data_IF_966720207977
#
_entry.id   IF_966720207977
#
_cell.length_a   1.000
_cell.length_b   1.000
_cell.length_c   1.000
_cell.angle_alpha   90.00
_cell.angle_beta   90.00
_cell.angle_gamma   90.00
#
_symmetry.space_group_name_H-M   'P 1'
#
loop_
_entity.id
_entity.type
_entity.pdbx_description
1 polymer ?
#
# COMPACT_ATOMS: atom_id res chain seq x y z
N UNK A 1 9.44 39.55 46.68
CA UNK A 1 9.49 39.79 45.38
C UNK A 1 9.82 38.26 45.30
N UNK A 2 11.03 37.67 45.14
CA UNK A 2 11.68 36.77 45.02
C UNK A 2 10.91 35.52 44.63
N UNK A 3 10.13 34.92 45.83
CA UNK A 3 9.56 33.26 46.36
C UNK A 3 7.98 33.67 45.43
N UNK A 4 7.65 34.81 45.14
CA UNK A 4 5.85 35.40 44.01
C UNK A 4 6.69 35.00 43.05
N UNK A 5 8.05 35.30 42.41
CA UNK A 5 8.15 34.93 40.69
C UNK A 5 8.64 33.40 40.91
N UNK A 6 9.08 33.00 41.73
CA UNK A 6 9.56 31.50 42.08
C UNK A 6 8.16 30.63 41.94
N UNK A 7 6.99 30.82 42.19
CA UNK A 7 5.87 30.18 42.61
C UNK A 7 5.06 30.64 40.84
N UNK A 8 5.64 31.39 40.48
CA UNK A 8 4.68 31.83 39.68
C UNK A 8 5.30 31.09 38.35
N UNK A 9 6.79 31.23 38.26
CA UNK A 9 7.65 30.52 37.67
C UNK A 9 7.49 28.65 37.31
N UNK A 10 7.11 28.45 38.74
CA UNK A 10 7.09 26.56 38.90
C UNK A 10 5.44 26.44 38.25
N UNK A 11 4.36 27.28 38.94
CA UNK A 11 3.32 26.86 38.04
C UNK A 11 3.12 27.44 36.38
N UNK A 12 3.77 27.86 35.98
CA UNK A 12 4.27 28.45 34.45
C UNK A 12 5.13 26.83 33.87
N UNK A 13 5.76 26.54 34.56
CA UNK A 13 6.40 25.13 34.06
C UNK A 13 5.69 24.19 34.03
N UNK A 14 5.30 24.01 35.16
CA UNK A 14 4.09 22.59 35.44
C UNK A 14 2.57 22.61 34.71
N UNK A 15 1.94 23.64 34.26
CA UNK A 15 1.30 24.18 33.08
C UNK A 15 1.84 23.97 31.57
N UNK A 16 2.68 24.46 31.35
CA UNK A 16 3.79 23.76 30.15
C UNK A 16 4.34 22.86 29.84
N UNK A 17 4.49 21.84 30.80
CA UNK A 17 4.76 20.55 30.60
C UNK A 17 3.27 19.51 30.67
N UNK A 18 2.64 20.06 31.45
CA UNK A 18 1.55 19.55 31.45
C UNK A 18 0.03 19.39 29.71
N UNK A 19 0.10 20.63 29.34
CA UNK A 19 -0.23 20.93 28.41
C UNK A 19 0.64 20.41 27.27
N UNK A 20 1.64 20.20 26.90
CA UNK A 20 2.77 19.70 25.94
C UNK A 20 1.75 18.02 24.74
N UNK A 21 2.01 18.42 24.04
CA UNK A 21 1.53 17.11 23.26
C UNK A 21 2.68 16.17 23.28
N UNK A 22 3.72 16.54 23.48
CA UNK A 22 4.63 15.52 23.46
C UNK A 22 4.53 14.67 24.90
N UNK A 23 4.33 13.27 24.90
CA UNK A 23 4.60 12.57 26.26
C UNK A 23 5.86 12.69 26.88
N UNK A 24 5.96 13.22 28.10
CA UNK A 24 7.21 13.81 28.97
C UNK A 24 7.11 12.73 30.46
N UNK A 25 8.11 11.89 30.46
CA UNK A 25 8.50 11.21 31.75
C UNK A 25 9.72 11.79 32.44
N UNK A 26 9.67 12.17 33.82
CA UNK A 26 10.75 12.17 34.64
C UNK A 26 11.00 11.26 35.52
N UNK A 27 12.65 10.68 35.54
CA UNK A 27 12.64 9.76 35.86
C UNK A 27 13.94 10.01 36.98
N UNK A 28 14.03 9.49 38.14
CA UNK A 28 15.20 9.47 39.14
C UNK A 28 15.82 8.74 38.54
N UNK A 29 17.31 8.15 39.42
CA UNK A 29 18.79 7.94 39.16
C UNK A 29 18.02 5.93 39.53
N UNK A 30 17.40 5.61 40.15
CA UNK A 30 16.79 4.36 40.43
C UNK A 30 15.59 3.56 39.62
N UNK A 31 14.84 4.64 38.65
CA UNK A 31 14.46 4.10 37.83
C UNK A 31 12.46 4.53 38.59
N UNK A 32 12.72 5.85 39.60
CA UNK A 32 11.39 5.64 40.06
C UNK A 32 10.87 6.70 39.27
N UNK A 33 9.31 7.07 38.98
CA UNK A 33 9.44 7.87 38.35
C UNK A 33 8.55 9.28 39.36
N UNK A 34 9.38 10.09 38.84
CA UNK A 34 9.30 11.69 39.84
C UNK A 34 8.11 12.14 38.82
N UNK A 35 7.33 12.38 37.15
CA UNK A 35 6.88 13.03 37.32
C UNK A 35 6.30 12.41 35.84
N UNK A 36 5.05 12.38 35.10
CA UNK A 36 4.75 11.95 34.29
C UNK A 36 3.27 13.05 33.57
N UNK A 37 3.36 13.65 32.13
CA UNK A 37 2.24 14.50 31.77
C UNK A 37 1.19 13.07 31.05
N UNK A 38 0.08 14.12 31.07
CA UNK A 38 -1.19 13.24 30.63
C UNK A 38 -1.16 12.65 29.27
N UNK A 39 -0.23 13.16 28.66
CA UNK A 39 0.11 12.50 26.84
C UNK A 39 1.18 10.90 27.27
N UNK A 40 1.97 10.95 28.27
CA UNK A 40 2.87 10.16 28.88
C UNK A 40 2.13 8.93 29.44
N UNK A 41 0.72 9.83 30.35
CA UNK A 41 -0.03 8.77 31.02
C UNK A 41 -1.16 8.20 30.33
N UNK A 42 -1.48 8.77 28.95
CA UNK A 42 -2.05 8.07 27.95
C UNK A 42 -1.28 6.67 27.25
N UNK A 43 -0.36 7.46 27.02
CA UNK A 43 0.61 5.85 25.90
C UNK A 43 1.15 4.91 26.78
N UNK A 44 1.48 5.57 28.05
CA UNK A 44 2.07 4.09 29.26
C UNK A 44 0.75 3.41 29.81
N UNK A 45 -0.35 4.12 29.97
CA UNK A 45 -1.72 3.49 31.19
C UNK A 45 -1.02 3.96 32.39
N UNK A 46 -0.14 4.74 32.61
CA UNK A 46 -0.14 4.92 33.88
C UNK A 46 -1.03 5.95 34.52
N UNK A 47 -1.56 5.99 36.31
CA UNK A 47 -2.49 6.63 36.45
C UNK A 47 -1.65 8.59 36.42
N UNK A 48 -2.45 9.32 36.11
CA UNK A 48 -1.99 10.64 36.02
C UNK A 48 -1.39 11.19 37.43
N UNK A 49 -0.47 11.64 37.71
CA UNK A 49 -0.37 12.71 39.11
C UNK A 49 0.30 12.26 40.27
N UNK A 50 0.01 12.17 41.43
CA UNK A 50 0.79 12.08 42.61
C UNK A 50 0.54 10.51 42.85
N UNK A 51 -0.06 10.18 42.20
CA UNK A 51 0.01 8.04 42.61
C UNK A 51 0.96 7.55 41.42
N UNK A 52 1.53 8.31 40.34
CA UNK A 52 2.68 7.39 39.52
C UNK A 52 3.82 7.98 40.11
N UNK A 53 3.82 8.96 41.60
CA UNK A 53 5.15 9.18 41.89
C UNK A 53 5.40 8.04 42.66
N UNK A 54 7.10 7.40 42.74
CA UNK A 54 7.73 6.48 43.50
C UNK A 54 7.34 5.23 42.67
N UNK A 55 6.25 4.72 42.23
CA UNK A 55 6.38 3.94 41.41
C UNK A 55 7.58 3.21 40.27
N UNK A 56 8.52 2.52 40.83
CA UNK A 56 9.00 1.73 39.25
C UNK A 56 9.15 1.75 38.25
N UNK A 57 9.53 2.43 37.35
CA UNK A 57 9.33 2.18 35.71
C UNK A 57 9.47 0.96 35.21
N UNK A 58 10.26 0.02 35.12
CA UNK A 58 9.94 -1.46 35.15
C UNK A 58 8.88 -2.28 35.23
N UNK A 59 7.81 -1.69 36.30
CA UNK A 59 6.58 -2.17 36.01
C UNK A 59 5.70 -1.94 35.24
N UNK A 60 6.03 -1.06 34.18
CA UNK A 60 5.48 -0.74 32.46
C UNK A 60 6.12 -0.86 31.73
N UNK A 61 7.35 -1.75 31.63
CA UNK A 61 8.24 -2.06 30.42
C UNK A 61 8.66 -3.78 30.54
N UNK A 62 8.01 -4.39 31.61
CA UNK A 62 8.23 -6.18 31.72
C UNK A 62 8.15 -6.60 30.73
N UNK A 63 7.13 -6.28 29.96
CA UNK A 63 6.60 -7.04 28.19
C UNK A 63 8.28 -7.09 27.43
N UNK A 64 8.58 -8.54 26.99
CA UNK A 64 9.77 -8.80 26.28
C UNK A 64 9.93 -7.55 25.03
N UNK A 65 8.45 -7.45 24.01
CA UNK A 65 8.60 -6.11 23.46
C UNK A 65 8.40 -4.95 23.15
N UNK A 66 8.59 -4.71 24.57
CA UNK A 66 9.62 -3.44 25.45
C UNK A 66 10.98 -3.35 25.85
N UNK A 67 11.49 -4.40 25.38
CA UNK A 67 13.25 -4.30 26.12
C UNK A 67 14.11 -2.78 24.70
N UNK A 68 13.95 -2.81 23.87
CA UNK A 68 14.16 -1.81 23.34
C UNK A 68 13.57 -0.20 23.72
N UNK A 69 12.36 -0.38 24.25
CA UNK A 69 12.01 1.20 24.74
C UNK A 69 12.94 0.95 26.52
N UNK A 70 12.83 0.20 27.04
CA UNK A 70 13.37 0.01 28.34
C UNK A 70 14.99 -0.07 28.47
N UNK A 71 15.95 -1.00 27.03
CA UNK A 71 17.18 0.17 27.44
C UNK A 71 17.85 1.43 26.32
N UNK A 72 16.51 1.90 25.52
CA UNK A 72 17.35 2.99 25.37
C UNK A 72 17.28 4.17 26.83
N UNK A 73 16.38 4.05 27.57
CA UNK A 73 16.39 4.90 28.82
C UNK A 73 17.05 4.46 29.80
N UNK A 74 17.14 3.33 29.93
CA UNK A 74 18.50 2.68 30.91
C UNK A 74 19.83 3.37 30.37
N UNK A 75 20.21 3.03 28.74
CA UNK A 75 21.49 3.59 28.33
C UNK A 75 21.83 4.80 28.33
N UNK A 76 20.75 5.91 28.35
CA UNK A 76 20.41 7.05 29.12
C UNK A 76 21.11 7.91 30.39
N UNK A 77 20.48 6.82 31.42
CA UNK A 77 21.14 6.69 32.78
C UNK A 77 22.45 6.67 33.01
N UNK A 78 22.49 5.52 32.24
CA UNK A 78 24.61 4.58 32.85
C UNK A 78 25.25 5.42 32.11
N UNK A 79 25.18 6.00 30.96
CA UNK A 79 26.22 6.38 30.29
C UNK A 79 25.87 7.94 30.51
N UNK A 80 25.08 8.80 31.33
CA UNK A 80 25.01 9.95 31.48
C UNK A 80 24.80 11.01 30.09
N UNK A 81 24.39 10.56 29.22
CA UNK A 81 24.55 11.08 27.67
C UNK A 81 22.90 11.09 27.27
N UNK A 82 22.47 12.67 26.90
CA UNK A 82 21.31 12.86 26.46
C UNK A 82 21.09 11.85 25.05
N UNK A 83 20.67 11.14 24.79
CA UNK A 83 19.84 10.30 23.34
C UNK A 83 19.04 11.27 22.32
N UNK A 84 19.20 11.40 21.07
CA UNK A 84 18.42 12.03 20.03
C UNK A 84 17.88 11.21 19.12
N UNK A 85 16.21 11.01 18.66
CA UNK A 85 15.70 10.70 18.23
C UNK A 85 15.89 9.11 17.76
N UNK A 86 15.71 8.15 18.65
CA UNK A 86 15.77 7.09 18.71
C UNK A 86 14.23 6.42 18.48
N UNK A 87 13.96 5.56 17.40
CA UNK A 87 12.05 4.84 17.40
C UNK A 87 12.65 3.55 17.88
N UNK A 88 11.91 3.29 18.79
CA UNK A 88 11.44 1.67 19.67
C UNK A 88 9.90 1.50 19.61
N UNK A 89 10.08 -0.09 19.28
CA UNK A 89 8.38 -0.68 19.51
C UNK A 89 8.19 -0.24 21.14
N UNK A 90 7.16 -0.12 21.24
CA UNK A 90 6.42 -0.10 22.79
C UNK A 90 4.93 -0.59 22.85
N UNK A 91 4.58 -1.84 23.80
CA UNK A 91 3.43 -2.36 24.09
C UNK A 91 2.73 -1.85 24.91
N UNK A 92 1.86 -0.85 25.11
CA UNK A 92 1.08 -0.70 26.67
C UNK A 92 0.42 -1.87 27.60
N UNK A 93 0.28 -2.10 28.82
CA UNK A 93 -0.50 -3.32 29.48
C UNK A 93 -2.02 -3.18 29.03
N UNK A 94 -2.32 -2.60 28.17
CA UNK A 94 -3.57 -3.31 27.40
C UNK A 94 -3.45 -3.85 26.50
N UNK A 95 -1.92 -3.81 26.13
CA UNK A 95 -1.96 -4.32 25.01
C UNK A 95 -1.99 -3.92 23.11
N UNK A 96 -2.03 -2.40 23.25
CA UNK A 96 -1.89 -1.58 22.06
C UNK A 96 -0.49 -1.39 21.81
N UNK A 97 -0.02 -1.42 20.84
CA UNK A 97 1.47 -1.22 19.85
C UNK A 97 1.67 0.28 19.79
N UNK A 98 2.72 0.60 19.87
CA UNK A 98 2.94 2.00 19.55
C UNK A 98 4.80 1.87 18.85
N UNK A 99 5.10 2.87 17.85
CA UNK A 99 6.17 2.76 17.46
C UNK A 99 6.50 4.98 18.07
N UNK A 100 7.41 4.46 19.30
CA UNK A 100 7.70 5.81 19.52
C UNK A 100 9.02 6.52 19.47
N UNK A 101 8.98 7.71 19.15
CA UNK A 101 10.36 8.67 18.61
C UNK A 101 10.96 8.94 20.13
N UNK A 102 11.97 8.40 20.65
CA UNK A 102 12.38 9.17 21.88
C UNK A 102 13.52 9.82 21.89
N UNK A 103 13.23 10.99 22.92
CA UNK A 103 14.92 11.64 22.91
C UNK A 103 14.68 11.46 24.75
N UNK A 104 15.73 11.37 25.47
CA UNK A 104 16.23 11.64 26.50
C UNK A 104 17.62 12.46 27.11
N UNK A 105 17.26 13.41 28.08
CA UNK A 105 17.96 14.32 28.65
C UNK A 105 18.38 14.22 30.03
N UNK A 106 19.80 13.55 30.45
CA UNK A 106 20.17 14.08 31.47
C UNK A 106 20.68 15.36 32.15
N UNK A 107 19.87 15.17 33.36
CA UNK A 107 20.22 16.54 34.46
C UNK A 107 20.83 16.13 35.36
N UNK A 108 22.15 16.72 35.36
CA UNK A 108 23.05 16.26 36.55
C UNK A 108 22.44 16.99 37.65
N UNK A 109 22.16 16.74 38.87
CA UNK A 109 21.61 17.15 40.33
C UNK A 109 23.27 17.45 41.13
N UNK A 110 22.72 18.26 42.06
CA UNK A 110 24.26 18.54 43.07
C UNK A 110 24.76 17.28 43.43
N UNK A 111 24.32 16.62 43.68
CA UNK A 111 24.80 15.18 43.94
C UNK A 111 24.61 13.75 42.72
N UNK A 112 25.04 12.62 43.16
CA UNK A 112 24.72 11.40 42.19
C UNK A 112 23.20 11.21 42.55
N UNK A 113 23.01 11.30 43.58
CA UNK A 113 21.70 10.64 43.91
C UNK A 113 20.32 11.90 43.10
N UNK A 114 20.65 13.14 43.29
CA UNK A 114 19.94 14.33 42.82
C UNK A 114 19.69 14.66 40.84
N UNK A 115 20.42 13.75 40.07
CA UNK A 115 20.36 13.44 38.98
C UNK A 115 19.10 13.13 38.61
N UNK A 116 18.71 13.53 37.24
CA UNK A 116 17.26 13.29 37.06
C UNK A 116 17.56 13.09 34.75
N UNK A 117 16.60 12.25 35.15
CA UNK A 117 16.53 11.60 33.51
C UNK A 117 15.23 12.44 32.74
N UNK A 118 15.31 13.47 31.96
CA UNK A 118 13.89 13.81 31.33
C UNK A 118 14.07 12.83 30.10
N UNK A 119 12.61 11.96 30.22
CA UNK A 119 12.53 11.59 28.70
C UNK A 119 11.08 12.12 27.81
N UNK A 120 11.30 12.56 26.59
CA UNK A 120 10.42 12.94 26.07
C UNK A 120 10.27 11.86 24.65
N UNK A 121 8.74 11.07 24.17
CA UNK A 121 8.12 10.70 23.28
C UNK A 121 7.05 11.18 22.68
N UNK A 122 6.67 10.75 21.57
CA UNK A 122 5.71 10.69 20.64
C UNK A 122 5.60 9.47 19.88
N UNK A 123 3.65 9.76 20.05
CA UNK A 123 3.61 8.38 18.98
C UNK A 123 4.20 8.77 17.67
N UNK A 124 4.58 8.11 16.83
CA UNK A 124 5.26 8.09 15.51
C UNK A 124 4.24 6.66 14.42
N UNK A 125 3.72 5.99 15.28
CA UNK A 125 3.33 5.20 14.56
C UNK A 125 2.64 4.66 13.50
N UNK A 126 1.68 5.97 12.82
CA UNK A 126 1.12 6.25 11.69
C UNK A 126 2.04 6.62 10.81
N UNK A 127 3.06 7.25 11.23
CA UNK A 127 4.34 7.62 10.44
C UNK A 127 4.85 6.92 9.99
N UNK A 128 5.45 5.69 11.14
CA UNK A 128 6.41 4.47 10.96
C UNK A 128 5.63 3.41 9.94
N UNK A 129 4.50 3.74 10.41
CA UNK A 129 3.24 2.63 9.08
C UNK A 129 3.23 3.25 7.58
N UNK A 130 3.09 4.54 7.87
CA UNK A 130 2.83 5.20 6.30
C UNK A 130 4.21 5.14 5.48
N UNK A 131 5.44 5.46 6.32
CA UNK A 131 6.63 5.29 5.41
C UNK A 131 7.00 3.87 5.48
N UNK A 132 6.68 2.93 5.82
CA UNK A 132 6.76 1.20 5.51
C UNK A 132 5.84 1.07 4.39
N UNK A 133 4.91 1.40 4.24
CA UNK A 133 3.93 1.11 2.83
C UNK A 133 4.80 2.05 2.14
N UNK A 134 4.74 2.83 1.93
CA UNK A 134 5.75 3.69 0.74
C UNK A 134 7.37 2.77 0.22
N UNK A 135 7.93 2.41 1.28
CA UNK A 135 8.68 1.84 0.80
C UNK A 135 8.41 0.48 0.28
N UNK A 136 7.26 -0.56 0.31
CA UNK A 136 7.08 -1.77 -0.02
C UNK A 136 6.16 -1.31 -1.29
N UNK A 137 5.40 -0.63 -0.87
CA UNK A 137 5.28 -0.03 -2.84
C UNK A 137 6.32 -0.04 -3.62
N UNK A 138 7.51 1.27 -3.49
CA UNK A 138 8.22 1.44 -4.34
C UNK A 138 9.22 -0.02 -4.51
N UNK A 139 9.30 -0.96 -3.50
CA UNK A 139 10.20 -2.00 -3.88
C UNK A 139 9.07 -2.97 -4.88
N UNK A 140 8.44 -3.31 -4.39
CA UNK A 140 7.36 -3.77 -5.30
C UNK A 140 6.93 -3.51 -6.91
N UNK A 141 6.98 -2.07 -6.84
CA UNK A 141 6.90 -1.47 -8.52
C UNK A 141 7.92 -2.03 -9.04
N UNK A 142 9.34 -1.42 -8.10
CA UNK A 142 10.40 -1.37 -9.22
C UNK A 142 11.40 -2.92 -9.39
N UNK A 143 10.60 -3.72 -8.23
CA UNK A 143 10.37 -5.26 -8.58
C UNK A 143 10.00 -5.66 -10.42
N UNK A 144 8.61 -5.22 -9.96
CA UNK A 144 7.66 -5.57 -11.57
C UNK A 144 8.20 -4.34 -12.75
N UNK A 145 8.80 -3.18 -12.47
CA UNK A 145 9.34 -3.00 -13.39
C UNK A 145 10.89 -3.78 -14.12
N UNK A 146 11.14 -4.01 -12.97
CA UNK A 146 13.07 -4.85 -13.86
C UNK A 146 12.18 -6.26 -14.42
N UNK A 147 11.26 -7.22 -14.04
CA UNK A 147 10.04 -8.07 -14.83
C UNK A 147 9.63 -7.52 -15.80
N UNK A 148 9.15 -6.59 -15.79
CA UNK A 148 9.00 -6.22 -17.16
C UNK A 148 9.91 -5.78 -18.28
N UNK A 149 10.91 -5.19 -18.04
CA UNK A 149 11.89 -4.90 -18.70
C UNK A 149 12.79 -6.11 -19.01
N UNK A 150 12.83 -7.31 -18.44
CA UNK A 150 13.31 -8.99 -18.89
C UNK A 150 12.03 -9.47 -19.93
N UNK A 151 11.01 -9.11 -19.85
CA UNK A 151 9.78 -9.75 -20.79
C UNK A 151 10.37 -8.77 -21.71
N UNK A 152 10.39 -7.31 -21.87
CA UNK A 152 10.15 -6.92 -23.20
C UNK A 152 11.60 -6.85 -24.11
N UNK A 153 12.59 -7.51 -23.19
CA UNK A 153 13.45 -7.63 -23.60
C UNK A 153 14.36 -9.54 -24.52
N UNK A 154 13.12 -10.25 -23.61
CA UNK A 154 12.37 -11.59 -23.96
C UNK A 154 11.61 -11.63 -25.42
N UNK A 155 11.12 -10.46 -25.64
CA UNK A 155 10.47 -10.13 -26.42
C UNK A 155 10.84 -9.72 -27.58
N UNK A 156 12.14 -8.79 -27.52
CA UNK A 156 12.86 -8.11 -28.66
C UNK A 156 13.76 -9.22 -29.26
N UNK A 157 14.13 -10.47 -28.24
CA UNK A 157 15.28 -11.13 -28.62
C UNK A 157 14.45 -12.59 -29.31
N UNK A 158 13.37 -12.87 -29.13
CA UNK A 158 12.18 -13.78 -30.13
C UNK A 158 12.14 -13.19 -31.36
N UNK A 159 11.46 -11.86 -31.43
CA UNK A 159 11.31 -11.04 -32.58
C UNK A 159 12.62 -10.95 -34.10
N UNK A 160 14.05 -11.09 -32.85
CA UNK A 160 14.78 -10.80 -33.83
C UNK A 160 15.20 -11.57 -34.09
N UNK A 161 15.12 -13.32 -33.25
CA UNK A 161 15.62 -14.60 -34.07
C UNK A 161 14.16 -14.83 -34.79
N UNK A 162 13.34 -14.55 -35.48
CA UNK A 162 12.28 -14.70 -35.54
C UNK A 162 12.03 -16.26 -35.62
N UNK A 163 11.36 -16.44 -34.67
CA UNK A 163 10.83 -17.73 -34.08
C UNK A 163 9.43 -17.32 -34.44
N UNK A 164 8.56 -18.74 -34.63
CA UNK A 164 7.17 -18.73 -35.20
C UNK A 164 6.55 -18.38 -33.50
N UNK A 165 6.07 -17.25 -33.65
CA UNK A 165 5.13 -17.17 -32.25
C UNK A 165 3.87 -17.63 -31.85
N UNK A 166 4.09 -18.45 -30.78
CA UNK A 166 2.50 -18.65 -30.03
C UNK A 166 2.32 -17.31 -28.95
N UNK A 167 0.99 -16.65 -29.62
CA UNK A 167 1.06 -15.12 -28.96
C UNK A 167 0.50 -16.04 -27.42
N UNK A 168 -0.22 -17.32 -27.28
CA UNK A 168 -0.19 -18.43 -25.23
C UNK A 168 0.74 -18.08 -24.80
N UNK A 169 2.39 -18.05 -25.56
CA UNK A 169 3.54 -18.14 -25.04
C UNK A 169 4.06 -16.59 -24.31
N UNK A 170 3.69 -15.37 -24.87
CA UNK A 170 3.95 -14.20 -24.10
C UNK A 170 2.83 -13.93 -23.19
N UNK A 171 1.73 -14.19 -23.61
CA UNK A 171 0.36 -14.64 -22.44
C UNK A 171 0.50 -14.78 -20.86
N UNK A 172 1.17 -16.30 -21.11
CA UNK A 172 1.52 -16.85 -19.51
C UNK A 172 2.62 -16.57 -19.06
N UNK A 173 3.82 -15.64 -20.15
CA UNK A 173 4.79 -14.65 -19.70
C UNK A 173 4.12 -13.79 -18.88
N UNK A 174 3.37 -12.96 -19.11
CA UNK A 174 2.50 -12.06 -18.29
C UNK A 174 1.74 -12.45 -16.90
N UNK A 175 1.27 -13.93 -16.99
CA UNK A 175 0.44 -14.69 -15.82
C UNK A 175 1.58 -15.04 -14.99
N UNK A 176 2.92 -15.83 -15.61
CA UNK A 176 3.97 -15.94 -14.63
C UNK A 176 4.44 -14.58 -14.10
N UNK A 177 4.55 -13.32 -14.71
CA UNK A 177 5.07 -12.37 -14.04
C UNK A 177 3.93 -12.08 -12.88
N UNK A 178 2.67 -11.83 -12.77
CA UNK A 178 1.72 -11.67 -11.91
C UNK A 178 1.88 -12.65 -10.99
N UNK A 179 1.99 -13.98 -10.92
CA UNK A 179 2.58 -15.09 -9.69
C UNK A 179 3.98 -15.17 -9.32
N UNK A 180 4.53 -14.59 -9.72
CA UNK A 180 6.31 -13.94 -9.40
C UNK A 180 5.33 -12.72 -8.53
N UNK A 181 5.10 -11.35 -8.87
CA UNK A 181 5.13 -10.39 -8.22
C UNK A 181 3.85 -10.87 -6.95
N UNK A 182 3.10 -11.59 -7.20
CA UNK A 182 1.80 -11.83 -5.86
C UNK A 182 2.45 -12.98 -4.84
N UNK A 183 3.92 -13.90 -5.25
CA UNK A 183 4.50 -14.39 -3.99
C UNK A 183 5.71 -13.55 -3.70
N UNK A 184 6.19 -12.61 -4.67
CA UNK A 184 7.03 -11.47 -3.31
C UNK A 184 6.28 -10.89 -2.56
N UNK A 185 4.83 -10.11 -3.00
CA UNK A 185 4.29 -8.75 -1.83
C UNK A 185 4.10 -9.96 -0.97
N UNK A 186 3.49 -11.32 -0.59
CA UNK A 186 3.28 -11.50 0.26
C UNK A 186 4.28 -12.23 1.25
N UNK A 187 5.69 -12.68 0.69
CA UNK A 187 6.91 -12.43 1.23
C UNK A 187 8.32 -11.80 1.85
N UNK A 188 7.53 -10.42 1.04
CA UNK A 188 8.59 -9.60 1.61
C UNK A 188 8.05 -8.02 1.83
N UNK A 189 7.09 -8.34 1.91
CA UNK A 189 6.19 -6.35 2.09
C UNK A 189 5.43 -7.04 3.01
N UNK A 190 4.77 -5.79 3.52
CA UNK A 190 3.80 -5.80 4.59
C UNK A 190 2.27 -5.53 4.40
N UNK A 191 2.44 -5.23 2.50
CA UNK A 191 1.02 -4.78 2.40
C UNK A 191 0.25 -5.85 2.33
N UNK A 192 -1.15 -5.32 2.79
CA UNK A 192 -2.67 -6.50 2.82
C UNK A 192 -3.06 -6.34 1.89
N UNK A 193 -4.04 -7.19 1.94
CA UNK A 193 -5.13 -7.77 0.98
C UNK A 193 -6.00 -6.44 0.78
N UNK A 194 -5.60 -6.17 1.59
CA UNK A 194 -7.05 -4.40 1.35
C UNK A 194 -6.01 -3.73 1.19
N UNK A 195 -4.67 -3.39 1.26
CA UNK A 195 -3.92 -2.31 0.08
C UNK A 195 -3.87 -2.65 -0.78
N UNK A 196 -3.75 -4.17 -1.32
CA UNK A 196 -3.60 -4.45 -2.65
C UNK A 196 -5.33 -4.41 -3.56
N UNK A 197 -6.59 -4.05 -2.84
CA UNK A 197 -7.37 -3.90 -3.28
C UNK A 197 -8.24 -5.28 -3.88
N UNK A 198 -7.75 -6.67 -3.19
CA UNK A 198 -7.80 -7.79 -3.46
C UNK A 198 -9.34 -7.81 -2.32
N UNK A 199 -9.35 -7.35 -1.22
CA UNK A 199 -10.87 -7.79 -0.62
C UNK A 199 -11.42 -6.16 -0.33
N UNK A 200 -12.57 -6.45 -0.17
CA UNK A 200 -13.35 -5.28 -0.46
C UNK A 200 -14.95 -5.64 0.70
N UNK A 201 -15.14 -4.66 1.34
CA UNK A 201 -16.42 -4.43 2.53
C UNK A 201 -17.43 -4.35 1.83
N UNK A 202 -17.64 -4.43 0.63
CA UNK A 202 -18.91 -4.13 -0.05
C UNK A 202 -19.15 -4.66 -1.66
N UNK A 203 -18.27 -6.04 -1.38
CA UNK A 203 -18.36 -7.03 -2.83
C UNK A 203 -19.85 -7.07 -3.55
N UNK A 204 -20.89 -6.81 -3.07
CA UNK A 204 -22.02 -6.89 -3.64
C UNK A 204 -22.05 -5.83 -4.65
N UNK A 205 -22.13 -4.56 -4.26
CA UNK A 205 -21.81 -3.17 -4.91
C UNK A 205 -21.02 -3.47 -5.89
N UNK A 206 -19.97 -3.64 -5.62
CA UNK A 206 -18.90 -3.58 -6.35
C UNK A 206 -18.99 -4.41 -7.98
N UNK A 207 -19.56 -5.95 -7.20
CA UNK A 207 -19.90 -6.87 -8.61
C UNK A 207 -20.72 -6.08 -9.54
N UNK A 208 -22.55 -5.61 -9.30
CA UNK A 208 -22.94 -4.80 -9.38
C UNK A 208 -22.25 -3.75 -9.96
N UNK A 209 -21.40 -2.81 -10.25
CA UNK A 209 -21.07 -2.05 -10.53
C UNK A 209 -20.25 -2.48 -11.96
N UNK A 210 -19.49 -3.51 -11.66
CA UNK A 210 -18.65 -4.17 -12.30
C UNK A 210 -19.38 -4.99 -13.68
N UNK A 211 -20.71 -5.45 -13.36
CA UNK A 211 -21.73 -6.15 -14.27
C UNK A 211 -22.19 -4.63 -15.12
N UNK A 212 -22.38 -3.82 -14.72
CA UNK A 212 -23.34 -2.01 -15.43
C UNK A 212 -22.28 -2.08 -16.65
N UNK A 213 -21.22 -1.82 -15.91
CA UNK A 213 -19.93 -1.08 -16.94
C UNK A 213 -19.28 -2.30 -17.84
N UNK A 214 -19.76 -3.66 -17.21
CA UNK A 214 -19.26 -4.60 -18.61
C UNK A 214 -20.76 -4.63 -19.27
N UNK A 215 -21.55 -4.74 -19.39
CA UNK A 215 -23.16 -4.47 -20.11
C UNK A 215 -22.49 -3.32 -21.30
N UNK A 216 -22.15 -2.43 -20.35
CA UNK A 216 -22.01 -0.92 -21.03
C UNK A 216 -20.96 -0.73 -22.39
N UNK A 217 -19.54 -1.81 -21.81
CA UNK A 217 -18.29 -2.01 -22.32
C UNK A 217 -18.85 -3.21 -24.15
N UNK A 218 -19.55 -4.19 -23.67
CA UNK A 218 -20.15 -4.95 -24.08
C UNK A 218 -21.16 -3.98 -25.79
N UNK A 219 -21.71 -3.65 -25.09
CA UNK A 219 -22.85 -2.57 -26.12
C UNK A 219 -21.55 -1.80 -26.81
N UNK A 220 -20.80 -1.33 -26.41
CA UNK A 220 -19.68 -0.89 -26.91
C UNK A 220 -19.22 -1.39 -28.43
N UNK A 221 -18.54 -3.23 -28.00
CA UNK A 221 -18.29 -3.88 -28.75
C UNK A 221 -18.75 -3.87 -29.69
N UNK A 222 -20.44 -4.09 -29.68
CA UNK A 222 -21.47 -3.96 -30.71
C UNK A 222 -21.40 -3.34 -31.78
N UNK A 223 -21.24 -2.12 -31.13
CA UNK A 223 -21.00 -0.61 -32.18
C UNK A 223 -19.88 -0.91 -32.64
N UNK A 224 -18.80 -1.45 -32.22
CA UNK A 224 -17.51 -0.91 -33.22
C UNK A 224 -17.75 -2.54 -34.21
N UNK A 225 -18.29 -3.58 -33.99
CA UNK A 225 -18.22 -4.18 -35.08
C UNK A 225 -19.37 -3.73 -36.34
N UNK A 226 -20.35 -3.28 -35.75
CA UNK A 226 -20.91 -2.97 -36.37
C UNK A 226 -20.77 -1.60 -37.58
N UNK A 227 -20.04 -0.34 -36.86
CA UNK A 227 -18.89 0.09 -37.59
C UNK A 227 -17.88 0.34 -38.92
N UNK A 228 -17.39 -1.12 -37.88
CA UNK A 228 -16.14 -1.70 -38.83
C UNK A 228 -16.82 -2.33 -40.51
N UNK A 229 -17.61 -3.67 -40.25
CA UNK A 229 -18.76 -4.21 -41.26
C UNK A 229 -19.04 -3.10 -42.17
N UNK A 230 -19.72 -2.10 -41.42
CA UNK A 230 -20.19 -1.14 -41.97
C UNK A 230 -19.52 -0.37 -43.30
N UNK A 231 -18.04 -0.17 -42.76
CA UNK A 231 -16.92 0.62 -43.35
C UNK A 231 -15.90 -0.50 -44.31
N UNK A 232 -15.92 -1.37 -43.74
CA UNK A 232 -15.48 -2.77 -44.74
C UNK A 232 -16.41 -4.01 -44.56
N UNK A 233 -16.85 -4.64 -45.52
CA UNK A 233 -17.92 -5.57 -44.74
C UNK A 233 -16.92 -6.74 -44.90
N UNK A 234 -15.95 -7.14 -45.34
CA UNK A 234 -14.60 -8.15 -45.12
C UNK A 234 -14.07 -8.38 -43.22
N UNK A 235 -14.44 -7.42 -42.64
CA UNK A 235 -13.79 -7.25 -41.57
C UNK A 235 -14.59 -8.19 -40.81
N UNK A 236 -13.92 -8.57 -39.82
CA UNK A 236 -13.86 -9.65 -38.93
C UNK A 236 -15.14 -10.73 -39.19
N UNK A 237 -14.45 -11.84 -40.17
CA UNK A 237 -15.32 -12.75 -40.57
C UNK A 237 -16.75 -12.99 -40.92
N UNK A 238 -16.40 -12.22 -42.32
CA UNK A 238 -18.26 -11.88 -42.42
C UNK A 238 -18.97 -12.96 -42.69
N UNK A 239 -17.95 -13.92 -42.79
CA UNK A 239 -18.74 -15.58 -43.25
C UNK A 239 -19.63 -16.29 -41.94
N UNK A 240 -18.79 -15.63 -40.61
CA UNK A 240 -18.97 -16.21 -38.87
C UNK A 240 -20.71 -15.34 -38.83
N UNK A 241 -21.53 -16.15 -37.67
CA UNK A 241 -22.00 -15.10 -37.00
C UNK A 241 -22.03 -13.99 -36.72
N UNK A 242 -22.79 -13.48 -36.36
CA UNK A 242 -22.34 -11.51 -35.71
C UNK A 242 -22.00 -11.82 -34.36
N UNK A 243 -22.31 -12.69 -33.70
CA UNK A 243 -22.46 -13.34 -32.46
C UNK A 243 -22.52 -14.90 -32.23
N UNK A 244 -20.93 -15.45 -32.31
CA UNK A 244 -20.62 -16.47 -32.87
C UNK A 244 -20.77 -17.40 -31.61
N UNK A 245 -21.61 -18.02 -30.73
CA UNK A 245 -21.43 -18.78 -29.46
C UNK A 245 -20.94 -19.76 -29.53
N UNK A 246 -20.51 -20.78 -31.00
CA UNK A 246 -19.63 -21.97 -30.96
C UNK A 246 -18.42 -21.82 -30.41
N UNK A 247 -18.10 -20.27 -30.14
CA UNK A 247 -16.15 -20.17 -29.66
C UNK A 247 -16.89 -19.64 -28.34
N UNK A 248 -17.36 -20.39 -27.74
CA UNK A 248 -17.70 -20.37 -26.33
C UNK A 248 -17.38 -21.76 -25.58
N UNK A 249 -16.26 -22.07 -24.95
CA UNK A 249 -15.47 -23.11 -24.30
C UNK A 249 -14.92 -23.13 -23.01
N UNK A 250 -14.47 -24.07 -22.57
CA UNK A 250 -13.53 -23.96 -21.62
C UNK A 250 -12.26 -22.95 -21.56
N UNK A 251 -11.58 -22.48 -22.45
CA UNK A 251 -10.84 -21.55 -22.69
C UNK A 251 -11.84 -20.36 -21.91
N UNK A 252 -12.59 -19.88 -22.58
CA UNK A 252 -13.59 -18.86 -22.05
C UNK A 252 -13.89 -18.80 -20.45
N UNK A 253 -13.64 -19.85 -19.96
CA UNK A 253 -14.15 -20.11 -18.62
C UNK A 253 -13.01 -19.46 -17.55
N UNK A 254 -11.97 -20.73 -18.45
CA UNK A 254 -10.28 -20.79 -17.42
C UNK A 254 -10.23 -19.00 -18.03
N UNK A 255 -10.33 -17.88 -18.95
CA UNK A 255 -9.66 -16.99 -19.07
C UNK A 255 -10.30 -15.90 -17.30
N UNK A 256 -11.47 -16.11 -17.29
CA UNK A 256 -11.91 -15.35 -15.89
C UNK A 256 -10.45 -15.11 -14.80
N UNK A 257 -9.32 -16.53 -14.65
CA UNK A 257 -8.30 -16.84 -13.60
C UNK A 257 -7.16 -15.56 -14.56
N UNK A 258 -6.52 -15.86 -15.51
CA UNK A 258 -6.03 -14.95 -16.61
C UNK A 258 -6.31 -13.18 -16.58
N UNK A 259 -7.54 -12.98 -16.23
CA UNK A 259 -8.09 -11.69 -16.41
C UNK A 259 -7.88 -10.82 -15.42
N UNK A 260 -7.96 -11.88 -14.11
CA UNK A 260 -7.96 -11.62 -12.49
C UNK A 260 -6.39 -11.41 -12.07
N UNK A 261 -5.57 -12.07 -12.97
CA UNK A 261 -4.20 -12.13 -12.35
C UNK A 261 -3.34 -10.46 -13.55
N UNK A 262 -3.69 -10.92 -14.24
CA UNK A 262 -3.71 -9.55 -15.66
C UNK A 262 -3.69 -8.01 -14.51
N UNK A 263 -5.59 -7.77 -14.07
CA UNK A 263 -6.16 -7.19 -13.24
C UNK A 263 -5.27 -6.72 -12.18
N UNK A 264 -4.87 -7.84 -11.31
CA UNK A 264 -4.07 -7.58 -9.96
C UNK A 264 -2.62 -6.76 -10.36
N UNK A 265 -2.25 -7.31 -11.50
CA UNK A 265 -0.85 -6.80 -12.12
C UNK A 265 -1.17 -4.97 -12.46
N UNK A 266 -2.53 -5.00 -13.04
CA UNK A 266 -2.69 -3.33 -13.60
C UNK A 266 -2.80 -2.04 -12.70
N UNK A 267 -3.97 -3.27 -11.23
CA UNK A 267 -4.22 -2.12 -10.73
C UNK A 267 -3.52 -2.70 -9.41
N UNK A 268 -3.08 -3.50 -8.72
CA UNK A 268 -2.79 -3.56 -7.46
C UNK A 268 -1.41 -3.39 -7.75
N UNK A 269 -0.59 -4.12 -8.52
CA UNK A 269 0.49 -3.83 -8.74
C UNK A 269 1.66 -2.79 -9.14
N UNK A 270 0.58 -2.32 -10.56
CA UNK A 270 1.10 -0.70 -11.04
C UNK A 270 0.41 0.37 -10.61
N UNK A 271 -1.26 0.68 -11.12
CA UNK A 271 -1.89 1.48 -10.89
C UNK A 271 -1.46 2.15 -8.94
N UNK A 272 -1.78 1.00 -8.29
CA UNK A 272 -1.95 0.95 -6.80
C UNK A 272 -0.42 1.71 -6.33
N UNK A 273 0.81 1.06 -6.64
CA UNK A 273 2.01 1.09 -6.12
C UNK A 273 2.47 2.78 -6.86
N UNK A 274 2.11 3.05 -8.02
CA UNK A 274 2.24 4.60 -8.97
C UNK A 274 1.78 5.35 -7.96
N UNK A 275 0.87 4.99 -7.30
CA UNK A 275 -0.32 6.62 -6.85
C UNK A 275 0.24 6.64 -5.67
N UNK A 276 0.73 5.39 -4.64
CA UNK A 276 1.23 5.73 -3.25
C UNK A 276 2.22 6.53 -3.03
N UNK A 277 3.48 6.22 -4.07
CA UNK A 277 4.94 6.60 -4.48
C UNK A 277 4.69 8.00 -4.88
N UNK A 278 3.80 8.26 -5.58
CA UNK A 278 4.11 9.96 -6.49
C UNK A 278 3.30 10.99 -5.88
N UNK A 279 4.25 11.56 -5.20
CA UNK A 279 3.83 13.16 -4.81
C UNK A 279 3.82 14.46 -6.04
N UNK A 280 2.77 14.08 -6.34
CA UNK A 280 2.29 15.33 -7.71
C UNK A 280 0.63 15.93 -7.05
N UNK A 281 -0.05 16.94 -8.19
CA UNK A 281 -1.24 17.67 -7.82
C UNK A 281 -2.58 16.38 -7.74
N UNK A 282 -1.84 15.52 -8.58
CA UNK A 282 -3.52 14.45 -9.15
C UNK A 282 -2.61 12.97 -9.63
N UNK A 283 -2.05 12.50 -8.30
CA UNK A 283 -1.40 10.81 -8.02
C UNK A 283 -2.20 9.77 -8.74
N UNK A 284 -3.63 9.75 -8.70
CA UNK A 284 -4.72 8.94 -9.02
C UNK A 284 -4.50 9.27 -10.55
N UNK A 285 -5.29 9.97 -11.67
CA UNK A 285 -4.71 10.22 -12.84
C UNK A 285 -3.68 9.40 -13.59
N UNK A 286 -2.28 9.91 -12.99
CA UNK A 286 -1.08 9.78 -13.48
C UNK A 286 -0.73 8.33 -13.24
N UNK A 287 -1.64 7.35 -12.26
CA UNK A 287 -1.10 6.06 -12.24
C UNK A 287 -2.10 5.45 -13.29
N UNK A 288 -3.04 6.11 -13.34
CA UNK A 288 -4.29 5.39 -14.51
C UNK A 288 -3.98 5.50 -15.61
N UNK A 289 -2.67 6.96 -16.48
CA UNK A 289 -2.52 6.76 -17.57
C UNK A 289 -1.09 5.87 -17.50
N UNK A 290 -0.28 5.66 -16.69
CA UNK A 290 1.19 5.07 -16.92
C UNK A 290 1.01 3.57 -16.46
N UNK A 291 -0.03 2.99 -15.57
CA UNK A 291 -0.75 1.46 -15.79
C UNK A 291 -1.53 1.29 -17.12
N UNK A 292 -2.07 2.08 -18.02
CA UNK A 292 -2.61 1.95 -19.23
C UNK A 292 -1.39 1.70 -20.29
N UNK A 293 -0.84 2.48 -20.37
CA UNK A 293 0.09 2.63 -21.28
C UNK A 293 1.39 1.15 -21.11
N UNK A 294 1.35 0.99 -19.60
CA UNK A 294 2.37 -0.59 -19.60
C UNK A 294 1.74 -1.63 -19.45
N UNK A 295 0.10 -1.57 -19.21
CA UNK A 295 -0.91 -2.94 -19.81
C UNK A 295 -1.00 -3.12 -20.96
N UNK A 296 -1.12 -1.88 -22.14
CA UNK A 296 -0.96 -1.71 -23.69
C UNK A 296 0.44 -2.51 -23.92
N UNK A 297 1.69 -2.05 -23.21
CA UNK A 297 2.96 -2.41 -23.83
C UNK A 297 3.03 -3.90 -23.80
N UNK A 298 2.71 -4.64 -22.28
CA UNK A 298 2.52 -5.87 -22.52
C UNK A 298 1.89 -6.96 -23.14
N UNK A 299 0.72 -6.06 -23.78
CA UNK A 299 -0.11 -6.69 -25.29
C UNK A 299 0.68 -6.51 -26.87
N UNK A 300 1.91 -6.17 -26.80
CA UNK A 300 2.51 -5.72 -28.01
C UNK A 300 2.77 -6.67 -28.97
N UNK A 301 2.49 -7.77 -28.42
CA UNK A 301 2.40 -9.50 -29.40
C UNK A 301 1.16 -9.68 -29.95
N UNK A 302 0.22 -8.73 -29.73
CA UNK A 302 -0.81 -9.14 -30.26
C UNK A 302 -1.01 -7.87 -31.67
N UNK A 303 -0.31 -7.03 -31.69
CA UNK A 303 -0.33 -6.10 -32.79
C UNK A 303 -0.79 -5.20 -32.26
N UNK A 304 -0.68 -3.91 -33.29
CA UNK A 304 -0.65 -2.65 -32.96
C UNK A 304 -2.19 -1.68 -32.12
N UNK A 305 -3.10 -2.33 -33.16
CA UNK A 305 -4.35 -2.21 -32.94
C UNK A 305 -4.86 -2.50 -31.64
N UNK A 306 -4.86 -3.90 -31.29
CA UNK A 306 -4.94 -4.69 -29.96
C UNK A 306 -4.26 -3.96 -28.99
N UNK A 307 -2.95 -3.68 -29.01
CA UNK A 307 -2.54 -2.28 -28.20
C UNK A 307 -3.06 -1.18 -27.44
N UNK A 308 -3.50 -0.41 -28.89
CA UNK A 308 -4.20 0.79 -28.55
C UNK A 308 -5.44 0.78 -27.43
N UNK A 309 -6.28 -0.44 -28.12
CA UNK A 309 -8.00 -0.88 -27.75
C UNK A 309 -7.49 -0.98 -26.21
N UNK A 310 -6.56 -2.09 -25.74
CA UNK A 310 -5.93 -2.51 -24.85
C UNK A 310 -5.71 -1.01 -23.70
N UNK A 311 -4.77 0.07 -24.14
CA UNK A 311 -4.71 1.02 -23.19
C UNK A 311 -5.79 1.61 -22.82
N UNK A 312 -7.41 1.95 -24.16
CA UNK A 312 -8.37 2.82 -23.54
C UNK A 312 -8.91 1.85 -22.86
N UNK A 313 -9.07 0.30 -22.65
CA UNK A 313 -9.56 -0.05 -22.25
C UNK A 313 -9.29 0.02 -20.56
N UNK A 314 -7.56 -0.21 -20.42
CA UNK A 314 -6.87 -0.77 -19.11
C UNK A 314 -7.53 1.12 -18.58
N UNK A 315 -7.76 2.33 -19.49
CA UNK A 315 -7.86 3.20 -18.97
C UNK A 315 -9.06 3.42 -18.25
N UNK A 316 -10.36 3.12 -18.84
CA UNK A 316 -11.34 3.14 -18.54
C UNK A 316 -11.87 2.26 -16.92
N UNK A 317 -11.25 0.89 -16.97
CA UNK A 317 -10.90 0.23 -15.91
C UNK A 317 -10.10 0.51 -14.80
N UNK A 318 -8.83 1.55 -15.23
CA UNK A 318 -8.25 2.13 -14.03
C UNK A 318 -9.30 3.32 -13.16
N UNK A 319 -9.80 4.22 -13.96
CA UNK A 319 -11.36 4.63 -13.82
C UNK A 319 -11.87 4.39 -12.70
N UNK A 320 -12.62 3.21 -13.17
CA UNK A 320 -13.68 2.00 -12.28
C UNK A 320 -12.75 1.67 -10.79
N UNK A 321 -11.50 1.05 -11.11
CA UNK A 321 -10.63 0.45 -9.81
C UNK A 321 -10.37 2.02 -8.73
N UNK A 322 -10.02 3.20 -9.09
CA UNK A 322 -9.95 4.25 -8.62
C UNK A 322 -10.83 4.75 -7.62
N UNK A 323 -12.56 4.33 -8.42
CA UNK A 323 -13.46 4.92 -7.57
C UNK A 323 -14.31 3.73 -6.43
N UNK A 324 -13.60 2.69 -6.41
CA UNK A 324 -14.04 1.23 -5.79
C UNK A 324 -12.97 1.11 -5.15
N UNK A 325 -11.88 1.15 -5.39
CA UNK A 325 -10.52 1.21 -4.26
C UNK A 325 -10.35 -0.72 -4.61
N UNK A 326 -11.27 -1.68 -5.21
CA UNK A 326 -10.82 -2.83 -5.18
C UNK A 326 -10.57 -3.58 -6.79
N UNK A 327 -10.10 -4.61 -7.05
CA UNK A 327 -9.72 -5.28 -8.76
C UNK A 327 -11.43 -5.65 -8.75
N UNK A 328 -12.20 -5.94 -7.65
CA UNK A 328 -12.90 -7.09 -8.10
C UNK A 328 -14.12 -6.74 -9.46
N UNK A 329 -14.46 -5.19 -9.41
CA UNK A 329 -15.15 -4.58 -10.55
C UNK A 329 -14.79 -4.60 -11.74
N UNK A 330 -13.43 -4.00 -11.63
CA UNK A 330 -12.72 -4.10 -12.84
C UNK A 330 -12.22 -5.59 -13.57
N UNK A 331 -12.04 -6.50 -12.63
CA UNK A 331 -12.27 -8.18 -13.11
C UNK A 331 -13.13 -8.80 -13.96
N UNK A 332 -14.71 -8.43 -13.09
CA UNK A 332 -15.71 -8.84 -14.07
C UNK A 332 -15.61 -8.06 -15.38
N UNK A 333 -15.23 -6.66 -15.49
CA UNK A 333 -15.25 -6.17 -16.74
C UNK A 333 -14.46 -6.80 -18.09
N UNK A 334 -13.06 -6.69 -17.35
CA UNK A 334 -12.28 -7.47 -18.18
C UNK A 334 -11.94 -8.59 -18.78
N UNK A 335 -12.78 -9.66 -17.78
CA UNK A 335 -13.30 -10.71 -18.28
C UNK A 335 -14.32 -10.93 -19.23
N UNK A 336 -15.73 -10.24 -18.82
CA UNK A 336 -16.84 -10.04 -19.60
C UNK A 336 -16.65 -9.72 -21.16
N UNK A 337 -15.53 -8.59 -20.90
CA UNK A 337 -15.14 -7.97 -21.94
C UNK A 337 -14.15 -8.44 -23.19
N UNK A 338 -13.22 -9.45 -22.93
CA UNK A 338 -12.28 -10.84 -23.43
C UNK A 338 -13.62 -11.33 -24.25
N UNK A 339 -14.16 -12.27 -22.93
CA UNK A 339 -15.04 -13.41 -23.86
C UNK A 339 -16.14 -12.75 -24.86
N UNK A 340 -16.55 -11.36 -24.74
CA UNK A 340 -17.38 -11.13 -25.64
C UNK A 340 -16.87 -10.38 -27.03
N UNK A 341 -15.48 -10.20 -27.01
CA UNK A 341 -14.58 -10.14 -27.69
C UNK A 341 -14.37 -10.88 -28.60
N UNK A 342 -14.09 -12.28 -28.02
CA UNK A 342 -13.93 -13.38 -29.18
C UNK A 342 -14.73 -13.52 -29.61
N UNK A 343 -16.26 -13.92 -29.02
CA UNK A 343 -17.63 -14.24 -29.43
C UNK A 343 -17.97 -13.37 -30.80
N UNK A 344 -17.69 -11.90 -30.55
CA UNK A 344 -17.65 -11.20 -31.41
C UNK A 344 -16.48 -11.07 -32.95
N UNK A 345 -15.81 -12.21 -32.87
CA UNK A 345 -14.43 -12.09 -33.51
C UNK A 345 -13.87 -11.06 -33.61
N UNK A 346 -14.08 -9.80 -32.59
CA UNK A 346 -13.23 -8.83 -32.62
C UNK A 346 -11.65 -8.97 -32.42
N UNK A 347 -11.44 -10.32 -31.40
CA UNK A 347 -10.39 -10.85 -31.28
C UNK A 347 -10.64 -12.26 -31.38
N UNK A 348 -9.13 -13.09 -31.94
CA UNK A 348 -8.90 -13.52 -32.81
C UNK A 348 -8.06 -14.59 -31.13
N UNK A 349 -7.87 -15.95 -30.90
CA UNK A 349 -6.93 -16.39 -29.78
C UNK A 349 -7.18 -17.94 -30.83
#
# INVERSE_FOLDING_TARGET
MVTIARKKLERFSDRALHDMSSAVLVLDRKENIIYVNDAASEILEVESGKRARDAHFALYSEDPYNDAFHDAILNALFHKKSTLDDRVPYKSPSGKTYVLEISSSYLPGATEDDAELVVTFVDDTEVEVTRQRLVDSSRTFSTFLFGFCIWILFYALWEFLKRPWSSDLMTHGVELLGLVMLFFIFRYTSLTWHDLGIMTDKPLKTARTGLIVAAGSVALLFVIKLIARAVDPNSFRPDAPFFDLSRFGVRQIIYIFTAGIQEFLARSVIQGNIRRITVVKNPGLLAICLSSLIFAALHIHLGFLFMCGAAILAGLEGILYEKQGNIFGVWIVHWVFGVCGTLLSLIDH
#
